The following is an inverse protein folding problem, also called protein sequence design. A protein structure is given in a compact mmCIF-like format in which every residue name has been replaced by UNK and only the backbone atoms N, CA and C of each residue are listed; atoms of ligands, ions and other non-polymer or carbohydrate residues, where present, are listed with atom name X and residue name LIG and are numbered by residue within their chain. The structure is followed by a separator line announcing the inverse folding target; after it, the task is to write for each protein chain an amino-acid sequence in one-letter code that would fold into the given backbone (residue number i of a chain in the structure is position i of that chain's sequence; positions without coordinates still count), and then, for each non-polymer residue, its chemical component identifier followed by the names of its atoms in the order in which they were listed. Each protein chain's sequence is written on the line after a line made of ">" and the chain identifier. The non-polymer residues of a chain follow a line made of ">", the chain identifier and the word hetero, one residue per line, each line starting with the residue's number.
data_IF_726443958907
#
_entry.id   IF_726443958907
#
_cell.length_a   1.000
_cell.length_b   1.000
_cell.length_c   1.000
_cell.angle_alpha   90.00
_cell.angle_beta   90.00
_cell.angle_gamma   90.00
#
_symmetry.space_group_name_H-M   'P 1'
#
loop_
_entity.id
_entity.type
_entity.pdbx_description
1 polymer ?
#
# COMPACT_ATOMS: atom_id res chain seq x y z
N UNK A 1 9.94 4.23 -10.07
CA UNK A 1 10.87 3.96 -9.51
C UNK A 1 11.79 5.21 -10.02
N UNK A 2 13.17 4.62 -11.33
CA UNK A 2 13.98 5.73 -11.54
C UNK A 2 13.69 7.06 -12.57
N UNK A 3 12.66 6.91 -13.02
CA UNK A 3 11.38 8.49 -13.55
C UNK A 3 11.87 8.81 -12.24
N UNK A 4 11.19 8.88 -10.90
CA UNK A 4 11.26 9.59 -10.06
C UNK A 4 11.99 10.06 -9.11
N UNK A 5 13.35 9.67 -9.19
CA UNK A 5 14.45 9.40 -8.86
C UNK A 5 15.51 10.83 -9.66
N UNK A 6 15.35 10.57 -11.09
CA UNK A 6 16.02 11.11 -11.86
C UNK A 6 15.12 12.98 -12.02
N UNK A 7 13.78 12.85 -12.09
CA UNK A 7 13.01 14.04 -12.14
C UNK A 7 13.67 14.78 -10.65
N UNK A 8 13.67 14.27 -9.65
CA UNK A 8 14.16 14.77 -8.70
C UNK A 8 15.61 15.21 -8.39
N UNK A 9 16.79 14.81 -9.14
CA UNK A 9 17.92 14.95 -9.72
C UNK A 9 17.75 16.00 -10.69
N UNK A 10 17.01 16.16 -11.50
CA UNK A 10 16.62 17.72 -12.47
C UNK A 10 16.48 18.44 -11.66
N UNK A 11 15.02 18.34 -10.69
CA UNK A 11 14.71 19.35 -9.73
C UNK A 11 16.03 19.84 -9.08
N UNK A 12 16.61 19.20 -8.26
CA UNK A 12 18.12 19.61 -7.84
C UNK A 12 19.07 20.28 -8.35
N UNK A 13 19.31 19.93 -9.90
CA UNK A 13 20.56 20.36 -10.38
C UNK A 13 19.75 22.09 -10.68
N UNK A 14 18.70 22.09 -10.48
CA UNK A 14 18.25 24.07 -11.06
C UNK A 14 18.61 24.57 -9.40
N UNK A 15 19.14 24.25 -8.78
CA UNK A 15 19.53 25.02 -7.49
C UNK A 15 21.08 24.82 -6.63
N UNK A 16 21.71 23.53 -7.53
CA UNK A 16 22.94 23.30 -6.90
C UNK A 16 23.56 22.60 -8.09
N UNK A 17 23.59 22.79 -9.51
CA UNK A 17 24.60 22.56 -10.33
C UNK A 17 26.02 23.20 -10.59
N UNK A 18 27.34 22.65 -10.92
CA UNK A 18 26.88 21.32 -11.00
C UNK A 18 26.59 20.05 -10.15
N UNK A 19 25.70 18.91 -10.08
CA UNK A 19 25.81 17.87 -9.48
C UNK A 19 26.68 16.41 -9.99
N UNK A 20 27.15 16.11 -8.98
CA UNK A 20 27.36 14.44 -9.40
C UNK A 20 26.49 13.63 -9.22
N UNK A 21 26.20 12.64 -9.72
CA UNK A 21 25.19 12.16 -9.12
C UNK A 21 26.17 9.92 -9.09
N UNK A 22 25.82 9.25 -8.51
CA UNK A 22 25.90 7.90 -7.74
C UNK A 22 24.79 6.89 -7.98
N UNK A 23 24.63 5.96 -8.38
CA UNK A 23 23.79 4.99 -8.17
C UNK A 23 24.29 3.70 -7.57
N UNK A 24 23.21 2.93 -6.75
CA UNK A 24 23.93 2.20 -6.07
C UNK A 24 22.61 0.67 -6.48
N UNK A 25 23.27 -0.13 -6.04
CA UNK A 25 22.37 -1.78 -6.07
C UNK A 25 22.22 -2.40 -4.99
N UNK A 26 22.99 -2.42 -3.74
CA UNK A 26 23.25 -3.02 -2.16
C UNK A 26 23.28 -1.73 -1.39
N UNK A 27 23.46 -0.52 -1.49
CA UNK A 27 23.47 0.25 -0.41
C UNK A 27 21.80 0.80 -0.04
N UNK A 28 21.77 1.02 1.22
CA UNK A 28 20.20 1.14 1.86
C UNK A 28 20.04 2.59 1.26
N UNK A 29 20.23 3.11 0.05
CA UNK A 29 20.07 4.11 -0.64
C UNK A 29 20.18 3.96 -2.18
N UNK A 30 19.28 4.40 -2.72
CA UNK A 30 19.15 3.96 -4.48
C UNK A 30 20.07 4.97 -5.16
N UNK A 31 20.45 6.32 -4.79
CA UNK A 31 21.32 7.09 -5.18
C UNK A 31 22.34 8.38 -4.70
N UNK A 32 23.32 8.41 -4.35
CA UNK A 32 23.64 9.51 -3.86
C UNK A 32 24.02 11.12 -5.19
N UNK A 33 23.78 12.30 -4.22
CA UNK A 33 24.22 13.67 -5.19
C UNK A 33 25.48 14.37 -4.53
N UNK A 34 26.18 14.38 -5.04
CA UNK A 34 27.04 15.23 -4.45
C UNK A 34 27.01 16.78 -5.09
N UNK A 35 26.64 18.00 -4.45
CA UNK A 35 26.40 19.08 -4.26
C UNK A 35 27.73 19.57 -4.94
N UNK A 36 27.71 21.16 -5.19
CA UNK A 36 28.56 21.92 -5.98
C UNK A 36 29.30 22.47 -4.39
N UNK A 37 29.29 22.36 -3.40
CA UNK A 37 29.70 22.30 -2.33
C UNK A 37 30.33 21.29 -1.62
N UNK A 38 30.19 20.03 -2.51
CA UNK A 38 30.50 19.24 -1.80
C UNK A 38 29.64 18.10 -0.32
N UNK A 39 28.69 18.96 -0.04
CA UNK A 39 27.50 17.45 0.81
C UNK A 39 27.07 16.88 0.07
N UNK A 40 27.15 16.15 0.26
CA UNK A 40 26.12 14.40 -0.53
C UNK A 40 24.79 14.38 0.29
N UNK A 41 24.04 14.03 -0.46
CA UNK A 41 22.53 14.12 -0.14
C UNK A 41 22.34 12.62 -1.32
N UNK A 42 21.55 11.78 0.35
CA UNK A 42 21.29 10.29 -0.19
C UNK A 42 19.50 10.94 -0.80
N UNK A 43 19.30 9.86 -1.64
CA UNK A 43 17.96 9.23 -2.18
C UNK A 43 17.56 8.09 -1.81
N UNK A 44 16.30 8.13 -1.43
CA UNK A 44 15.91 6.53 -0.88
C UNK A 44 14.85 6.19 -1.21
N UNK A 45 14.04 5.14 -2.09
CA UNK A 45 12.66 4.65 -2.03
C UNK A 45 12.46 3.36 -1.39
N UNK A 46 11.15 4.19 -0.34
CA UNK A 46 10.64 3.10 0.25
C UNK A 46 9.87 1.95 -0.39
N UNK A 47 10.21 1.00 -1.43
CA UNK A 47 9.58 0.21 -2.59
C UNK A 47 8.42 -1.01 -1.85
N UNK A 48 7.11 -0.59 -2.89
CA UNK A 48 5.54 -1.07 -2.38
C UNK A 48 5.73 -2.31 -1.76
N UNK A 49 6.78 -3.26 -2.48
CA UNK A 49 6.41 -4.97 -2.20
C UNK A 49 7.20 -5.14 -0.54
N UNK A 50 8.17 -4.07 -0.58
CA UNK A 50 8.90 -4.36 0.72
C UNK A 50 8.00 -4.62 2.06
N UNK A 51 8.80 -5.75 2.58
CA UNK A 51 8.30 -5.88 4.09
C UNK A 51 8.44 -5.11 5.21
N UNK A 52 7.73 -4.90 6.49
CA UNK A 52 8.02 -4.04 7.18
C UNK A 52 9.18 -4.60 7.93
N UNK A 53 9.73 -5.96 8.10
CA UNK A 53 11.13 -5.97 8.13
C UNK A 53 12.29 -6.08 7.26
N UNK A 54 12.03 -5.93 6.22
CA UNK A 54 12.68 -5.38 5.09
C UNK A 54 13.34 -4.32 5.20
N UNK A 55 12.05 -2.89 5.05
CA UNK A 55 12.21 -1.50 5.46
C UNK A 55 12.98 -1.97 6.62
N UNK A 56 12.18 -2.09 7.58
CA UNK A 56 13.11 -1.86 9.09
C UNK A 56 14.62 -2.33 9.26
N UNK A 57 15.29 -3.27 8.32
CA UNK A 57 16.91 -3.70 8.27
C UNK A 57 17.29 -2.61 7.55
N UNK A 58 16.17 -1.91 6.18
CA UNK A 58 16.96 -1.02 5.28
C UNK A 58 17.40 0.04 5.74
N UNK A 59 16.38 0.72 6.93
CA UNK A 59 16.53 1.79 7.53
C UNK A 59 17.70 1.78 8.65
N UNK A 60 17.80 1.01 9.54
CA UNK A 60 19.01 0.25 10.25
C UNK A 60 19.83 0.67 9.79
N UNK A 61 20.67 -0.11 8.66
CA UNK A 61 21.55 -0.20 7.57
C UNK A 61 21.90 1.28 7.28
N UNK A 62 21.26 2.39 6.92
CA UNK A 62 20.97 3.72 6.78
C UNK A 62 21.41 4.15 7.66
N UNK A 63 21.22 3.94 8.65
CA UNK A 63 21.51 4.31 10.35
C UNK A 63 23.03 4.70 10.59
N UNK A 64 22.94 3.36 10.32
CA UNK A 64 24.17 2.67 10.81
C UNK A 64 25.70 2.72 9.60
N UNK A 65 24.97 3.58 8.28
CA UNK A 65 26.40 3.67 7.85
C UNK A 65 26.71 4.55 7.15
N UNK A 66 26.94 5.31 5.72
CA UNK A 66 27.71 6.42 5.48
C UNK A 66 26.71 7.28 5.85
N UNK A 67 27.89 8.66 6.67
CA UNK A 67 26.84 9.82 6.95
C UNK A 67 26.72 10.43 5.60
N UNK A 68 25.50 11.29 5.21
CA UNK A 68 24.96 11.88 4.29
C UNK A 68 24.48 13.43 4.95
N UNK A 69 24.78 14.58 4.29
CA UNK A 69 24.50 15.73 4.71
C UNK A 69 22.97 15.63 4.89
N UNK A 70 22.13 15.01 4.04
CA UNK A 70 20.47 14.81 4.01
C UNK A 70 20.21 13.27 3.03
N UNK A 71 19.50 12.77 4.22
CA UNK A 71 18.24 12.11 3.19
C UNK A 71 17.36 12.12 2.88
N UNK A 72 17.04 12.31 1.26
CA UNK A 72 15.90 12.08 1.26
C UNK A 72 14.90 11.12 0.86
N UNK A 73 13.93 10.81 1.63
CA UNK A 73 13.13 9.27 1.41
C UNK A 73 11.56 9.78 0.68
N UNK A 74 11.47 8.73 0.00
CA UNK A 74 9.88 8.35 -1.18
C UNK A 74 9.56 7.26 -0.95
N UNK A 75 8.40 7.47 0.02
CA UNK A 75 7.46 6.53 0.48
C UNK A 75 6.19 6.40 -0.43
N UNK A 76 5.82 5.17 -0.90
CA UNK A 76 4.72 4.97 -1.76
C UNK A 76 3.59 5.36 -1.53
N UNK A 77 2.61 5.51 -0.22
CA UNK A 77 1.73 5.86 0.81
C UNK A 77 1.99 6.32 1.69
N UNK A 78 0.76 6.90 2.73
CA UNK A 78 1.20 7.61 3.76
C UNK A 78 1.39 6.63 5.09
N UNK A 79 0.74 5.70 4.93
CA UNK A 79 1.09 4.69 6.39
C UNK A 79 2.13 4.40 6.05
N UNK A 80 3.29 4.35 5.26
CA UNK A 80 4.60 4.03 4.88
C UNK A 80 5.77 5.12 5.78
N UNK A 81 4.77 6.48 4.75
CA UNK A 81 5.59 7.51 5.12
C UNK A 81 5.47 8.01 7.27
N UNK A 82 4.93 7.67 7.65
CA UNK A 82 4.42 8.13 8.70
C UNK A 82 4.97 6.93 9.82
N UNK A 83 5.19 5.54 9.14
CA UNK A 83 5.40 4.38 10.04
C UNK A 83 7.12 4.89 9.91
N UNK A 84 7.66 5.17 8.70
CA UNK A 84 9.13 5.33 8.38
C UNK A 84 9.67 6.99 9.14
N UNK A 85 8.41 7.83 8.96
CA UNK A 85 8.83 9.11 10.10
C UNK A 85 9.44 8.54 11.63
N UNK A 86 8.42 7.59 12.39
CA UNK A 86 8.46 7.50 13.47
C UNK A 86 9.50 6.49 14.06
N UNK A 87 9.98 5.69 12.91
CA UNK A 87 11.74 5.26 13.14
C UNK A 87 12.61 5.68 12.87
N UNK A 88 12.60 7.06 12.10
CA UNK A 88 13.57 8.18 11.93
C UNK A 88 13.80 9.20 12.52
N UNK A 89 12.72 9.18 13.83
CA UNK A 89 12.88 10.44 14.91
C UNK A 89 14.18 10.41 15.77
N UNK A 90 15.17 8.92 15.75
CA UNK A 90 16.35 8.95 16.64
C UNK A 90 17.50 8.91 15.40
N UNK A 91 17.16 8.89 14.25
CA UNK A 91 18.41 8.89 13.32
C UNK A 91 19.38 10.23 13.45
N UNK A 92 20.51 9.87 13.49
CA UNK A 92 21.45 11.02 13.64
C UNK A 92 21.27 11.72 12.59
N UNK A 93 21.13 11.44 11.35
CA UNK A 93 21.81 12.59 9.90
C UNK A 93 20.14 13.55 9.32
N UNK A 94 20.21 14.36 9.11
CA UNK A 94 19.05 15.05 8.57
C UNK A 94 18.16 14.21 7.77
N UNK A 95 17.00 13.61 7.88
CA UNK A 95 15.97 12.85 6.76
C UNK A 95 14.75 13.55 6.43
N UNK A 96 14.43 13.46 5.44
CA UNK A 96 13.52 14.36 4.43
C UNK A 96 12.56 13.07 4.29
N UNK A 97 11.19 13.35 3.86
CA UNK A 97 10.40 12.61 3.59
C UNK A 97 9.04 12.51 2.82
N UNK A 98 8.87 12.35 1.82
CA UNK A 98 7.62 12.88 0.79
C UNK A 98 6.76 11.75 0.29
N UNK A 99 5.71 11.56 -0.34
CA UNK A 99 4.85 10.55 -1.28
C UNK A 99 5.63 10.38 -2.05
N UNK A 100 5.82 9.49 -2.77
CA UNK A 100 6.78 9.15 -4.32
C UNK A 100 5.66 9.93 -5.56
N UNK A 101 4.46 9.66 -5.32
CA UNK A 101 3.33 10.08 -6.19
C UNK A 101 3.65 12.18 -6.63
N UNK A 102 3.57 12.89 -5.35
CA UNK A 102 3.56 13.79 -4.77
C UNK A 102 5.05 14.76 -5.26
N UNK A 103 6.26 13.84 -4.87
CA UNK A 103 7.42 14.04 -5.25
C UNK A 103 8.23 14.06 -7.12
N UNK A 104 6.83 13.36 -7.91
CA UNK A 104 7.15 13.50 -9.51
C UNK A 104 7.08 14.34 -9.89
N UNK A 105 5.89 15.02 -9.33
CA UNK A 105 5.09 16.45 -10.24
C UNK A 105 5.31 17.42 -9.40
N UNK A 106 5.87 17.95 -7.78
CA UNK A 106 6.47 18.64 -6.71
C UNK A 106 7.75 19.28 -7.61
N UNK A 107 7.49 20.84 -7.85
CA UNK A 107 8.48 21.79 -8.35
C UNK A 107 9.79 21.82 -7.24
N UNK A 108 10.57 22.59 -7.54
CA UNK A 108 11.49 23.24 -6.03
C UNK A 108 10.82 23.61 -4.57
N UNK A 109 9.78 24.79 -4.82
CA UNK A 109 9.21 25.22 -3.81
C UNK A 109 7.94 24.57 -3.35
N UNK A 110 7.42 23.36 -3.69
CA UNK A 110 6.29 22.67 -3.43
C UNK A 110 6.70 22.01 -1.95
N UNK A 111 5.64 22.44 -0.90
CA UNK A 111 5.73 22.23 0.18
C UNK A 111 5.04 20.69 0.82
N UNK A 112 6.40 19.42 0.00
CA UNK A 112 5.91 18.22 -0.13
C UNK A 112 6.56 17.58 0.94
N UNK A 113 8.00 18.20 1.31
CA UNK A 113 9.02 17.12 2.27
C UNK A 113 8.75 17.35 3.63
N UNK A 114 8.58 16.38 4.80
CA UNK A 114 8.22 16.10 6.15
C UNK A 114 9.54 15.67 6.95
N UNK A 115 9.86 16.42 7.96
CA UNK A 115 10.92 15.67 9.37
C UNK A 115 9.89 14.71 9.73
N UNK A 116 11.32 14.23 10.03
CA UNK A 116 10.35 12.71 11.19
C UNK A 116 9.73 12.76 12.47
N UNK A 117 10.08 14.55 12.72
CA UNK A 117 9.29 14.82 13.89
C UNK A 117 8.66 16.09 13.44
N UNK A 118 8.40 16.59 12.63
CA UNK A 118 7.68 17.99 12.13
C UNK A 118 6.58 17.22 11.67
N UNK A 119 5.26 18.13 12.03
CA UNK A 119 4.14 18.43 11.53
C UNK A 119 4.41 19.58 9.80
N UNK A 120 5.51 20.45 10.12
CA UNK A 120 5.51 21.36 8.49
C UNK A 120 6.05 20.48 7.47
N UNK A 121 5.33 20.61 6.42
CA UNK A 121 5.71 20.82 5.07
C UNK A 121 6.79 21.32 4.53
N UNK A 122 7.93 21.22 4.62
CA UNK A 122 9.45 21.95 3.45
C UNK A 122 9.12 21.21 1.98
N UNK A 123 9.56 22.84 1.52
CA UNK A 123 10.16 23.02 0.22
C UNK A 123 11.25 21.74 -0.48
N UNK A 124 11.84 21.85 -1.47
CA UNK A 124 12.91 20.54 -1.73
C UNK A 124 13.90 21.87 -1.00
N UNK A 125 14.05 23.22 -1.45
CA UNK A 125 14.64 24.41 -1.46
C UNK A 125 14.99 24.53 0.58
N UNK A 126 14.47 24.48 0.79
CA UNK A 126 14.27 24.77 2.46
C UNK A 126 14.91 23.27 3.44
N UNK A 127 14.27 22.21 2.60
CA UNK A 127 14.79 20.77 3.07
C UNK A 127 16.53 20.59 2.86
N UNK A 128 17.07 21.45 1.46
CA UNK A 128 18.27 21.18 1.39
C UNK A 128 19.13 22.07 2.16
N UNK A 129 18.46 23.56 2.29
CA UNK A 129 19.17 24.46 3.16
C UNK A 129 19.41 23.85 4.82
N UNK A 130 18.90 23.14 4.86
CA UNK A 130 18.92 22.42 6.29
C UNK A 130 19.61 21.39 6.24
N UNK A 131 20.40 20.64 5.16
CA UNK A 131 21.14 19.63 5.22
C UNK A 131 22.41 20.11 5.96
N UNK A 132 22.89 19.01 6.73
CA UNK A 132 24.28 19.12 7.64
C UNK A 132 25.57 18.71 6.66
N UNK A 133 26.85 19.28 6.86
CA UNK A 133 27.84 19.44 6.18
C UNK A 133 28.66 18.32 6.13
N UNK A 134 28.20 16.80 5.98
CA UNK A 134 28.82 15.39 5.34
C UNK A 134 28.69 15.17 4.13
N UNK A 135 30.10 14.73 3.60
CA UNK A 135 30.31 14.66 2.47
C UNK A 135 30.60 13.48 1.98
N UNK A 136 29.98 11.93 2.81
CA UNK A 136 30.62 10.98 2.47
C UNK A 136 29.96 10.23 1.09
N UNK A 137 31.19 9.99 0.45
CA UNK A 137 30.53 9.32 -1.14
C UNK A 137 31.04 7.74 -1.41
N UNK A 138 30.45 6.75 -1.16
CA UNK A 138 30.47 5.67 -0.15
C UNK A 138 30.82 5.06 -1.48
N UNK A 139 31.66 4.09 -2.12
CA UNK A 139 32.14 3.16 -3.16
C UNK A 139 31.49 1.82 -2.95
N UNK A 140 30.47 1.38 -3.42
CA UNK A 140 29.86 -0.13 -3.51
C UNK A 140 30.72 -0.83 -3.97
N UNK A 141 31.25 -1.79 -3.01
CA UNK A 141 31.75 -3.50 -3.69
C UNK A 141 31.29 -3.63 -4.54
N UNK A 142 31.66 -4.00 -5.81
CA UNK A 142 31.34 -4.50 -7.06
C UNK A 142 30.45 -6.04 -6.87
N UNK A 143 29.10 -6.05 -7.74
CA UNK A 143 28.45 -7.31 -6.72
C UNK A 143 29.37 -8.48 -8.19
N UNK A 144 29.89 -9.12 -7.12
CA UNK A 144 30.74 -10.22 -8.12
C UNK A 144 30.48 -10.23 -9.90
N UNK A 145 31.31 -9.62 -10.10
CA UNK A 145 31.27 -9.25 -11.75
C UNK A 145 30.29 -10.16 -12.62
N UNK A 146 28.97 -9.66 -12.51
CA UNK A 146 28.08 -10.75 -13.38
C UNK A 146 27.89 -9.99 -14.93
N UNK A 147 29.02 -10.51 -15.47
CA UNK A 147 28.97 -10.53 -17.18
C UNK A 147 28.01 -10.56 -17.40
N UNK A 148 27.38 -9.22 -18.09
CA UNK A 148 25.85 -9.64 -18.74
C UNK A 148 25.79 -11.08 -19.13
N UNK A 149 24.95 -12.12 -19.14
CA UNK A 149 24.63 -13.13 -19.69
C UNK A 149 25.17 -13.25 -20.92
N UNK A 150 26.05 -13.63 -21.66
CA UNK A 150 26.57 -13.84 -23.13
C UNK A 150 25.07 -14.52 -23.74
N UNK A 151 24.12 -14.90 -23.45
CA UNK A 151 22.70 -15.89 -24.10
C UNK A 151 21.86 -14.61 -25.34
N UNK A 152 22.51 -15.20 -26.35
CA UNK A 152 21.39 -14.63 -27.68
C UNK A 152 20.50 -14.15 -27.10
N UNK A 153 19.98 -12.36 -27.20
CA UNK A 153 18.78 -12.29 -26.82
C UNK A 153 17.86 -11.94 -27.95
N UNK A 154 16.84 -13.23 -27.83
CA UNK A 154 15.61 -13.48 -28.78
C UNK A 154 15.26 -12.21 -28.28
N UNK A 155 14.58 -11.24 -29.66
CA UNK A 155 14.07 -9.66 -29.31
C UNK A 155 12.40 -10.14 -29.02
N UNK A 156 11.79 -11.26 -28.61
CA UNK A 156 10.65 -11.15 -28.03
C UNK A 156 10.89 -11.66 -26.64
N UNK A 157 11.81 -11.91 -25.83
CA UNK A 157 12.41 -12.31 -24.63
C UNK A 157 12.90 -11.33 -23.91
N UNK A 158 13.11 -9.46 -23.94
CA UNK A 158 14.31 -8.89 -23.30
C UNK A 158 14.71 -9.31 -21.87
N UNK A 159 15.75 -9.13 -22.05
CA UNK A 159 17.02 -9.67 -21.03
C UNK A 159 16.38 -9.29 -19.52
N UNK A 160 15.98 -9.76 -18.22
CA UNK A 160 15.37 -8.92 -17.09
C UNK A 160 15.76 -7.77 -16.76
N UNK A 161 17.03 -7.58 -17.20
CA UNK A 161 17.40 -5.61 -16.88
C UNK A 161 17.01 -4.82 -16.97
N UNK A 162 16.36 -5.11 -18.69
CA UNK A 162 15.92 -4.13 -19.63
C UNK A 162 14.19 -4.14 -19.38
N UNK A 163 13.63 -4.92 -18.85
CA UNK A 163 12.11 -4.99 -18.48
C UNK A 163 11.80 -3.58 -18.16
N UNK A 164 12.33 -3.57 -16.92
CA UNK A 164 11.64 -2.03 -16.48
C UNK A 164 11.90 -0.96 -17.24
N UNK A 165 12.62 -1.09 -18.48
CA UNK A 165 12.00 0.18 -19.35
C UNK A 165 11.50 0.02 -20.63
N UNK A 166 10.78 -1.96 -20.74
CA UNK A 166 10.31 -2.33 -21.91
C UNK A 166 8.48 -1.81 -21.31
N UNK A 167 8.49 -1.68 -19.73
CA UNK A 167 6.93 -1.67 -19.27
C UNK A 167 6.70 0.02 -19.65
N UNK A 168 5.29 0.31 -20.25
CA UNK A 168 4.83 1.82 -19.86
C UNK A 168 4.54 2.24 -18.51
N UNK A 169 3.80 3.19 -17.94
CA UNK A 169 2.99 3.10 -16.73
C UNK A 169 2.19 2.17 -16.33
N UNK A 170 1.06 2.24 -17.37
CA UNK A 170 -0.36 0.90 -17.32
C UNK A 170 0.04 -0.28 -16.95
N UNK A 171 1.30 -0.83 -17.59
CA UNK A 171 1.40 -2.21 -17.73
C UNK A 171 2.18 -2.08 -15.76
N UNK A 172 2.83 -1.26 -15.58
CA UNK A 172 3.34 -1.50 -14.48
C UNK A 172 2.81 -1.09 -13.17
N UNK A 173 1.79 -0.54 -13.12
CA UNK A 173 0.60 -0.06 -12.60
C UNK A 173 0.01 -1.32 -12.13
N UNK A 174 -0.46 -2.17 -13.54
CA UNK A 174 -1.12 -3.33 -13.56
C UNK A 174 -0.61 -4.92 -12.53
N UNK A 175 1.09 -5.02 -12.54
CA UNK A 175 2.16 -5.28 -12.16
C UNK A 175 2.38 -5.42 -10.75
N UNK A 176 1.84 -3.97 -10.20
CA UNK A 176 1.37 -3.73 -8.89
C UNK A 176 0.59 -4.41 -8.24
N UNK A 177 -0.68 -4.04 -8.50
CA UNK A 177 -1.64 -4.37 -7.97
C UNK A 177 -1.61 -5.88 -8.09
N UNK A 178 -1.08 -6.65 -9.34
CA UNK A 178 -0.94 -8.44 -8.84
C UNK A 178 -0.60 -8.72 -8.09
N UNK A 179 0.82 -8.15 -8.09
CA UNK A 179 2.42 -8.43 -6.61
C UNK A 179 1.32 -8.02 -5.46
N UNK A 180 0.72 -7.11 -5.30
CA UNK A 180 -0.49 -6.85 -4.22
C UNK A 180 -1.36 -7.65 -3.69
N UNK A 181 -1.72 -7.98 -4.71
CA UNK A 181 -3.39 -9.10 -4.88
C UNK A 181 -3.37 -9.85 -5.72
N UNK A 182 -2.54 -10.86 -5.47
CA UNK A 182 -2.51 -11.89 -6.17
C UNK A 182 -4.17 -13.41 -6.45
N UNK A 183 -4.18 -13.69 -7.52
CA UNK A 183 -4.90 -14.72 -7.96
C UNK A 183 -6.41 -13.59 -8.10
N UNK A 184 -5.76 -12.30 -8.64
CA UNK A 184 -7.39 -11.80 -8.96
C UNK A 184 -7.79 -11.83 -10.06
N UNK A 185 -9.31 -12.34 -10.02
CA UNK A 185 -10.10 -12.38 -11.86
C UNK A 185 -9.67 -11.30 -12.88
N UNK A 186 -9.71 -11.41 -14.13
CA UNK A 186 -9.48 -10.11 -15.00
C UNK A 186 -10.40 -8.67 -15.00
N UNK A 187 -12.00 -9.35 -14.64
CA UNK A 187 -12.87 -8.42 -14.56
C UNK A 187 -12.89 -7.88 -12.56
N UNK A 188 -11.84 -8.01 -11.70
CA UNK A 188 -11.65 -7.12 -10.56
C UNK A 188 -10.74 -5.94 -10.82
N UNK A 189 -9.64 -7.30 -11.54
CA UNK A 189 -7.69 -6.14 -11.66
C UNK A 189 -8.90 -4.77 -12.56
N UNK A 190 -9.83 -5.08 -13.50
CA UNK A 190 -10.20 -3.92 -14.44
C UNK A 190 -11.25 -2.83 -13.96
N UNK A 191 -12.26 -3.34 -12.66
CA UNK A 191 -12.72 -2.29 -11.80
C UNK A 191 -11.29 -1.58 -10.83
N UNK A 192 -10.54 -2.10 -10.51
CA UNK A 192 -9.70 -1.72 -9.60
C UNK A 192 -8.88 -0.63 -10.36
N UNK A 193 -8.66 -0.61 -11.74
CA UNK A 193 -7.53 0.03 -12.65
C UNK A 193 -8.30 0.90 -12.88
N UNK A 194 -9.83 0.95 -13.14
CA UNK A 194 -10.75 1.91 -13.82
C UNK A 194 -10.73 1.83 -15.38
N UNK A 195 -10.42 0.80 -16.16
CA UNK A 195 -9.84 0.54 -17.10
C UNK A 195 -11.19 -1.11 -17.69
N UNK A 196 -11.62 -0.82 -19.23
CA UNK A 196 -12.28 -1.59 -19.77
C UNK A 196 -11.45 -3.09 -19.71
N UNK A 197 -12.27 -4.33 -19.80
CA UNK A 197 -11.86 -5.03 -19.71
C UNK A 197 -11.18 -5.70 -21.54
N UNK A 198 -11.36 -5.03 -21.99
CA UNK A 198 -10.99 -5.20 -23.85
C UNK A 198 -8.99 -4.23 -23.24
N UNK A 199 -9.26 -2.91 -22.59
CA UNK A 199 -7.81 -2.35 -22.48
C UNK A 199 -7.24 -3.27 -21.77
N UNK A 200 -7.47 -4.02 -20.71
CA UNK A 200 -7.07 -4.47 -19.76
C UNK A 200 -6.03 -6.10 -20.34
N UNK A 201 -7.47 -6.68 -21.28
CA UNK A 201 -6.50 -7.81 -21.91
C UNK A 201 -5.57 -7.41 -22.73
N UNK A 202 -5.05 -6.60 -23.57
CA UNK A 202 -4.00 -5.86 -24.17
C UNK A 202 -3.18 -5.41 -23.11
N UNK A 203 -3.44 -5.35 -22.08
CA UNK A 203 -2.49 -4.14 -21.31
C UNK A 203 -1.75 -5.54 -21.06
N UNK A 204 -2.60 -6.95 -20.12
CA UNK A 204 -2.08 -8.09 -20.09
C UNK A 204 -1.30 -9.22 -21.05
N UNK A 205 -1.69 -9.12 -22.11
CA UNK A 205 -0.99 -9.57 -23.63
C UNK A 205 0.36 -9.47 -23.56
N UNK A 206 0.50 -8.34 -23.98
CA UNK A 206 2.30 -7.56 -23.46
C UNK A 206 2.69 -8.46 -22.01
N UNK A 207 2.47 -7.81 -20.88
CA UNK A 207 3.01 -8.60 -19.64
C UNK A 207 2.90 -10.02 -19.62
N UNK A 208 2.24 -10.99 -20.47
CA UNK A 208 2.43 -12.52 -20.73
C UNK A 208 3.46 -13.00 -21.57
N UNK A 209 3.25 -12.43 -22.66
CA UNK A 209 4.56 -12.20 -23.92
C UNK A 209 5.83 -12.38 -23.13
N UNK A 210 5.95 -11.47 -22.36
CA UNK A 210 7.35 -10.89 -21.59
C UNK A 210 7.30 -12.03 -20.28
N UNK A 211 6.40 -13.26 -20.14
CA UNK A 211 6.43 -14.42 -19.28
C UNK A 211 6.50 -13.37 -17.76
N UNK A 212 5.78 -12.62 -17.53
CA UNK A 212 6.40 -11.48 -16.07
C UNK A 212 4.71 -11.87 -15.69
N UNK A 213 3.52 -12.55 -15.98
CA UNK A 213 2.20 -12.91 -15.63
C UNK A 213 1.83 -14.19 -16.24
N UNK A 214 1.10 -15.16 -15.10
CA UNK A 214 0.59 -16.72 -15.71
C UNK A 214 -0.98 -16.61 -15.44
N UNK A 215 -1.86 -16.95 -16.17
CA UNK A 215 -3.26 -17.39 -16.08
C UNK A 215 -3.90 -18.98 -15.63
N UNK A 216 -3.16 -18.75 -14.58
CA UNK A 216 -4.00 -20.40 -13.80
C UNK A 216 -5.43 -20.26 -13.96
N UNK A 217 -6.20 -21.35 -14.11
CA UNK A 217 -7.45 -22.09 -13.96
C UNK A 217 -7.64 -22.80 -12.19
N UNK A 218 -8.54 -21.85 -11.93
CA UNK A 218 -8.56 -22.54 -10.02
C UNK A 218 -10.20 -22.35 -10.48
N UNK A 219 -10.82 -23.52 -9.55
CA UNK A 219 -12.41 -23.79 -9.56
C UNK A 219 -13.01 -23.49 -11.13
N UNK A 220 -12.35 -23.83 -12.75
CA UNK A 220 -13.02 -23.26 -13.82
C UNK A 220 -13.18 -22.22 -13.72
N UNK A 221 -12.21 -20.98 -13.34
CA UNK A 221 -12.05 -19.40 -13.56
C UNK A 221 -10.51 -19.37 -13.58
N UNK A 222 -9.98 -18.23 -15.04
CA UNK A 222 -8.84 -18.06 -14.86
C UNK A 222 -8.43 -17.10 -13.42
N UNK A 223 -7.52 -16.84 -13.07
CA UNK A 223 -6.71 -15.84 -12.42
C UNK A 223 -5.26 -15.32 -12.82
N UNK A 224 -4.97 -14.07 -12.27
CA UNK A 224 -4.00 -13.54 -12.16
C UNK A 224 -2.94 -13.54 -11.09
N UNK A 225 -2.08 -13.99 -12.01
CA UNK A 225 -0.66 -14.10 -10.58
C UNK A 225 0.85 -13.47 -11.71
N UNK A 226 1.49 -12.87 -10.59
CA UNK A 226 3.13 -12.58 -10.87
C UNK A 226 3.72 -14.32 -10.91
N UNK A 227 4.82 -14.18 -12.25
CA UNK A 227 5.19 -15.57 -12.77
C UNK A 227 6.74 -15.12 -11.52
N UNK A 228 7.66 -16.32 -11.58
CA UNK A 228 8.93 -15.80 -10.98
C UNK A 228 9.53 -14.57 -11.29
N UNK A 229 9.23 -14.78 -12.59
CA UNK A 229 9.84 -13.39 -13.42
C UNK A 229 9.23 -12.20 -12.98
N UNK A 230 8.24 -11.84 -13.06
CA UNK A 230 7.37 -10.91 -12.49
C UNK A 230 7.59 -10.25 -11.05
N UNK A 231 7.82 -11.89 -10.19
CA UNK A 231 8.00 -11.30 -9.08
C UNK A 231 9.45 -10.92 -8.93
N UNK A 232 10.45 -11.16 -9.66
CA UNK A 232 11.88 -10.95 -9.66
C UNK A 232 11.95 -9.21 -9.81
N UNK A 233 10.95 -8.95 -11.13
CA UNK A 233 10.94 -7.53 -11.52
C UNK A 233 10.29 -6.65 -10.73
N UNK A 234 9.61 -6.97 -10.12
CA UNK A 234 8.79 -6.08 -8.74
C UNK A 234 10.00 -6.17 -7.61
N UNK A 235 10.63 -6.98 -7.12
CA UNK A 235 12.05 -7.18 -6.47
C UNK A 235 12.80 -6.58 -6.73
N UNK A 236 13.26 -6.53 -7.81
CA UNK A 236 14.46 -5.11 -8.18
C UNK A 236 13.95 -3.74 -8.43
N UNK A 237 12.93 -3.58 -8.77
CA UNK A 237 12.16 -2.41 -8.67
C UNK A 237 12.17 -1.32 -7.28
N UNK A 238 11.80 -2.51 -6.49
CA UNK A 238 11.45 -1.99 -4.69
C UNK A 238 12.78 -2.42 -3.92
N UNK A 239 13.67 -2.65 -4.36
CA UNK A 239 14.97 -2.96 -3.68
C UNK A 239 14.07 -4.16 -2.40
N UNK A 240 13.57 -5.38 -3.04
CA UNK A 240 13.54 -6.33 -2.16
C UNK A 240 13.81 -7.50 -2.85
N UNK A 241 14.45 -8.51 -1.52
CA UNK A 241 14.97 -9.45 -2.32
C UNK A 241 14.11 -10.94 -2.78
N UNK A 242 15.09 -10.82 -4.06
CA UNK A 242 14.16 -11.34 -5.43
C UNK A 242 14.06 -13.10 -4.54
N UNK A 243 15.08 -13.84 -3.77
CA UNK A 243 14.66 -15.24 -3.33
C UNK A 243 13.69 -15.09 -1.89
N UNK A 244 13.50 -14.27 -1.00
CA UNK A 244 12.62 -14.12 -0.57
C UNK A 244 10.89 -13.63 -0.66
N UNK A 245 11.16 -13.04 -1.68
CA UNK A 245 9.46 -12.95 -2.61
C UNK A 245 9.13 -13.93 -3.35
N UNK A 246 9.90 -14.48 -4.04
CA UNK A 246 10.00 -16.31 -4.52
C UNK A 246 9.14 -16.94 -3.73
N UNK A 247 9.79 -17.32 -2.62
CA UNK A 247 10.13 -18.19 -1.70
C UNK A 247 8.47 -18.24 -0.89
N UNK A 248 7.96 -17.17 -0.78
CA UNK A 248 6.40 -16.78 -0.55
C UNK A 248 5.29 -16.59 -1.52
N UNK A 249 5.53 -16.26 -3.01
CA UNK A 249 4.87 -15.46 -3.58
C UNK A 249 4.90 -16.38 -4.87
N UNK A 250 5.85 -17.28 -5.48
CA UNK A 250 6.10 -18.24 -6.34
C UNK A 250 4.79 -19.18 -6.54
N UNK A 251 4.51 -19.23 -8.07
CA UNK A 251 3.60 -19.64 -8.54
C UNK A 251 3.78 -21.36 -9.34
N UNK A 252 5.33 -21.29 -9.39
CA UNK A 252 5.82 -22.72 -9.74
C UNK A 252 5.11 -23.94 -9.28
N UNK A 253 4.99 -24.97 -9.97
CA UNK A 253 4.61 -26.24 -9.15
C UNK A 253 6.14 -26.87 -8.87
N UNK A 254 5.42 -27.73 -7.83
CA UNK A 254 6.80 -28.43 -7.54
C UNK A 254 6.75 -29.82 -8.57
N UNK A 255 5.02 -30.52 -8.63
CA UNK A 255 5.04 -31.18 -9.95
C UNK A 255 4.69 -30.91 -10.84
N UNK A 256 5.22 -30.54 -12.20
CA UNK A 256 4.14 -30.20 -13.23
C UNK A 256 3.51 -30.85 -13.79
N UNK A 257 3.39 -31.93 -13.78
CA UNK A 257 2.50 -33.12 -14.14
C UNK A 257 1.04 -33.03 -13.39
N UNK A 258 0.74 -32.81 -12.27
CA UNK A 258 0.50 -32.66 -10.42
C UNK A 258 -0.92 -31.78 -11.20
N UNK A 259 -0.33 -30.84 -11.95
CA UNK A 259 -1.48 -29.95 -12.47
C UNK A 259 -1.85 -28.14 -10.66
N UNK A 260 -2.30 -27.56 -11.11
CA UNK A 260 -2.05 -26.57 -9.87
C UNK A 260 -3.69 -26.94 -8.89
N UNK A 261 -2.40 -27.05 -7.70
CA UNK A 261 -3.32 -27.41 -6.48
C UNK A 261 -2.63 -26.74 -5.47
N UNK A 262 -3.01 -26.04 -4.48
CA UNK A 262 -2.59 -25.71 -3.27
C UNK A 262 -1.73 -26.36 -2.73
N UNK A 263 -1.07 -27.64 -2.54
CA UNK A 263 -0.22 -28.19 -2.08
C UNK A 263 1.04 -28.46 -2.93
N UNK A 264 0.64 -28.33 -4.59
CA UNK A 264 1.50 -27.97 -5.35
C UNK A 264 2.41 -27.01 -6.32
N UNK A 265 2.26 -25.96 -5.28
CA UNK A 265 3.22 -24.70 -5.55
C UNK A 265 4.17 -24.50 -4.34
N UNK A 266 5.03 -23.69 -4.93
CA UNK A 266 6.50 -23.37 -4.32
C UNK A 266 6.01 -22.57 -3.45
N UNK A 267 5.82 -21.28 -3.61
CA UNK A 267 5.28 -19.86 -3.16
C UNK A 267 4.55 -20.63 -1.56
N UNK A 268 5.03 -20.11 0.31
CA UNK A 268 4.12 -20.76 1.47
C UNK A 268 2.86 -19.78 1.51
N UNK A 269 3.23 -18.10 1.10
CA UNK A 269 1.85 -17.18 1.01
C UNK A 269 1.06 -17.67 0.03
N UNK A 270 1.58 -18.05 -0.90
CA UNK A 270 1.22 -18.52 -2.34
C UNK A 270 -0.01 -19.65 -1.95
N UNK A 271 0.50 -20.97 -1.50
CA UNK A 271 -0.29 -21.82 -0.55
C UNK A 271 -1.51 -21.88 0.15
N UNK A 272 -1.23 -20.71 1.37
CA UNK A 272 -2.20 -20.05 2.13
C UNK A 272 -2.97 -19.30 1.87
N UNK A 273 -3.06 -18.80 0.26
CA UNK A 273 -4.10 -18.26 -0.46
C UNK A 273 -4.90 -18.76 -1.22
N UNK A 274 -4.29 -19.89 -1.32
CA UNK A 274 -5.17 -20.78 -2.25
C UNK A 274 -5.79 -21.63 -1.44
N UNK A 275 -5.76 -22.16 -0.54
CA UNK A 275 -6.38 -22.85 0.73
C UNK A 275 -7.44 -22.38 1.01
N UNK A 276 -7.57 -20.79 1.00
CA UNK A 276 -8.43 -20.02 1.32
C UNK A 276 -8.94 -18.69 0.04
N UNK A 277 -8.55 -19.63 -0.75
CA UNK A 277 -9.17 -19.09 -2.22
C UNK A 277 -10.59 -18.27 -2.27
N UNK A 278 -12.08 -18.36 -1.80
CA UNK A 278 -13.07 -18.27 -1.69
C UNK A 278 -13.04 -17.02 -0.51
N UNK A 279 -12.57 -16.77 0.50
CA UNK A 279 -12.48 -16.08 1.24
C UNK A 279 -11.46 -14.64 0.44
N UNK A 280 -10.07 -14.25 -0.32
CA UNK A 280 -9.87 -13.85 -0.76
C UNK A 280 -10.49 -13.42 -2.24
N UNK A 281 -11.06 -14.12 -3.18
CA UNK A 281 -11.89 -13.95 -3.88
C UNK A 281 -13.29 -13.12 -3.56
N UNK A 282 -13.77 -13.32 -2.29
CA UNK A 282 -15.47 -12.59 -2.28
C UNK A 282 -14.32 -10.77 -1.34
N UNK A 283 -13.11 -11.04 -1.10
CA UNK A 283 -12.60 -9.60 -0.24
C UNK A 283 -12.35 -9.04 -2.17
N UNK A 284 -11.49 -9.98 -2.90
CA UNK A 284 -11.46 -9.05 -4.34
C UNK A 284 -12.63 -8.53 -5.34
N UNK A 285 -13.25 -9.34 -4.63
CA UNK A 285 -15.37 -9.10 -5.18
C UNK A 285 -15.31 -7.87 -5.06
N UNK A 286 -15.91 -7.78 -3.86
CA UNK A 286 -16.23 -6.72 -2.68
C UNK A 286 -15.74 -5.26 -3.24
N UNK A 287 -13.90 -5.55 -3.09
CA UNK A 287 -12.96 -4.18 -3.24
C UNK A 287 -13.00 -3.67 -5.10
N UNK A 288 -13.14 -4.49 -5.66
CA UNK A 288 -13.24 -4.05 -7.16
C UNK A 288 -15.07 -3.69 -7.15
N UNK A 289 -16.09 -3.94 -6.85
CA UNK A 289 -17.57 -3.24 -6.60
C UNK A 289 -17.51 -1.92 -5.73
N UNK A 290 -16.89 -1.72 -5.05
CA UNK A 290 -16.35 -0.38 -3.90
C UNK A 290 -15.38 0.56 -5.01
N UNK A 291 -14.64 -0.10 -5.50
CA UNK A 291 -14.02 0.69 -6.47
C UNK A 291 -14.73 1.22 -7.82
N UNK A 292 -15.00 0.34 -8.11
CA UNK A 292 -16.35 0.67 -9.37
C UNK A 292 -17.24 1.71 -9.06
N UNK A 293 -17.85 1.62 -8.24
CA UNK A 293 -19.19 2.83 -7.43
C UNK A 293 -18.72 3.78 -7.04
N UNK A 294 -17.94 3.77 -6.34
CA UNK A 294 -17.20 4.95 -5.42
C UNK A 294 -16.65 6.12 -6.88
N UNK A 295 -16.16 5.71 -7.71
CA UNK A 295 -15.55 6.39 -9.12
C UNK A 295 -16.78 7.09 -10.05
N UNK A 296 -17.92 5.99 -9.96
CA UNK A 296 -19.44 6.66 -10.19
C UNK A 296 -19.46 7.30 -9.69
N UNK A 297 -19.55 7.65 -7.91
CA UNK A 297 -20.00 8.21 -7.46
C UNK A 297 -18.52 9.96 -7.21
N UNK A 298 -18.02 10.26 -7.81
CA UNK A 298 -16.69 11.17 -8.17
C UNK A 298 -15.64 10.61 -6.72
N UNK A 299 -15.86 9.57 -6.13
CA UNK A 299 -14.37 9.58 -5.12
C UNK A 299 -13.52 8.38 -5.76
N UNK A 300 -12.34 8.33 -5.75
CA UNK A 300 -11.42 7.53 -6.16
C UNK A 300 -10.75 6.60 -5.04
N UNK A 301 -10.41 5.54 -5.26
CA UNK A 301 -9.91 4.49 -4.02
C UNK A 301 -8.18 4.92 -4.58
N UNK A 302 -7.62 5.73 -3.66
CA UNK A 302 -6.17 6.53 -3.91
C UNK A 302 -5.28 5.40 -2.93
N UNK A 303 -5.58 4.08 -2.39
CA UNK A 303 -4.87 3.28 -1.42
C UNK A 303 -5.29 1.62 -0.95
N UNK A 304 -4.64 1.21 -1.47
CA UNK A 304 -5.50 0.00 -1.26
C UNK A 304 -4.16 -1.02 -1.37
N UNK A 305 -3.96 -1.55 0.52
CA UNK A 305 -3.00 -2.22 1.30
C UNK A 305 -3.99 -3.96 1.23
N UNK A 306 -3.14 -4.94 0.61
CA UNK A 306 -3.68 -6.10 0.92
C UNK A 306 -3.11 -6.50 2.43
N UNK A 307 -4.16 -7.55 2.98
CA UNK A 307 -3.58 -7.99 4.69
C UNK A 307 -2.35 -7.64 5.22
N UNK A 308 -1.25 -8.35 4.68
CA UNK A 308 0.22 -8.32 5.39
C UNK A 308 0.46 -6.92 5.25
N UNK A 309 -0.04 -5.79 4.81
CA UNK A 309 0.75 -4.31 4.45
C UNK A 309 -0.34 -3.68 4.99
N UNK A 310 -2.22 -4.01 5.37
CA UNK A 310 -3.31 -3.40 5.82
C UNK A 310 -2.98 -3.51 7.81
N UNK A 311 -2.13 -4.93 8.17
CA UNK A 311 -2.33 -4.67 9.45
C UNK A 311 -1.47 -3.84 10.44
N UNK A 312 -1.76 -3.14 10.80
CA UNK A 312 -1.21 -2.24 12.13
C UNK A 312 -0.92 -2.78 13.20
N UNK A 313 0.61 -2.14 14.07
CA UNK A 313 0.70 -2.50 15.13
C UNK A 313 0.66 -1.08 16.69
N UNK A 314 0.48 -1.66 17.46
CA UNK A 314 0.07 -0.70 18.41
C UNK A 314 0.57 -1.21 19.67
N UNK A 315 1.03 -0.15 21.02
CA UNK A 315 1.00 -0.15 22.29
C UNK A 315 -0.68 -0.11 23.16
N UNK A 316 -0.86 -0.93 23.62
CA UNK A 316 -1.76 -1.26 24.75
C UNK A 316 -1.48 -1.48 25.71
N UNK A 317 -1.47 -1.20 26.96
CA UNK A 317 -1.53 -1.69 28.40
C UNK A 317 -0.48 -1.74 28.53
N UNK A 318 1.01 -1.45 27.98
CA UNK A 318 2.41 -1.85 28.03
C UNK A 318 2.38 -3.06 26.81
N UNK A 319 1.68 -3.47 26.12
CA UNK A 319 1.98 -5.03 25.39
C UNK A 319 1.67 -4.19 24.10
N UNK A 320 2.74 -4.81 23.23
CA UNK A 320 2.41 -4.83 21.69
C UNK A 320 1.54 -5.47 21.36
N UNK A 321 0.42 -5.14 20.40
CA UNK A 321 -0.82 -5.74 19.80
C UNK A 321 -0.96 -5.39 18.36
N UNK A 322 -1.48 -5.60 17.50
CA UNK A 322 -2.03 -5.83 16.27
C UNK A 322 -3.53 -5.96 15.98
N UNK A 323 -3.89 -5.04 14.61
CA UNK A 323 -5.02 -5.66 14.25
C UNK A 323 -4.51 -6.13 13.05
N UNK A 324 -5.19 -7.14 12.09
CA UNK A 324 -5.29 -7.42 11.12
C UNK A 324 -6.49 -8.06 9.88
N UNK A 325 -6.84 -6.52 9.42
CA UNK A 325 -7.87 -6.48 8.45
C UNK A 325 -7.42 -7.38 7.24
N UNK A 326 -8.35 -7.73 6.69
CA UNK A 326 -8.31 -8.08 4.86
C UNK A 326 -7.58 -7.53 4.26
N UNK A 327 -8.48 -6.11 4.42
CA UNK A 327 -7.99 -4.82 3.63
C UNK A 327 -7.99 -3.64 4.35
N UNK A 328 -6.76 -3.01 4.04
CA UNK A 328 -6.86 -1.65 3.92
C UNK A 328 -7.26 -0.20 2.85
N UNK A 329 -7.88 0.76 3.11
CA UNK A 329 -8.02 1.28 1.45
C UNK A 329 -8.26 3.17 2.26
N UNK A 330 -8.76 3.51 1.28
CA UNK A 330 -8.61 4.98 1.31
C UNK A 330 -9.22 5.56 0.14
N UNK A 331 -10.56 6.62 -0.17
CA UNK A 331 -11.53 6.86 -0.61
C UNK A 331 -10.83 8.54 -0.42
N UNK A 332 -10.71 9.18 -1.90
CA UNK A 332 -10.68 10.40 -2.03
C UNK A 332 -11.65 10.94 -2.69
N UNK A 333 -12.25 12.54 -2.36
CA UNK A 333 -13.03 13.31 -3.55
C UNK A 333 -12.48 14.66 -2.97
N UNK A 334 -12.09 15.73 -4.05
CA UNK A 334 -12.01 16.75 -3.65
C UNK A 334 -11.26 17.10 -2.04
N UNK A 335 -10.12 16.86 -2.18
CA UNK A 335 -8.62 16.75 -1.00
C UNK A 335 -9.21 16.00 0.48
N UNK A 336 -10.84 15.33 0.27
CA UNK A 336 -11.45 14.57 1.44
C UNK A 336 -10.90 13.57 1.77
N UNK A 337 -10.68 12.41 2.54
CA UNK A 337 -9.44 11.19 2.50
C UNK A 337 -10.80 10.34 3.22
N UNK A 338 -11.17 9.18 2.95
CA UNK A 338 -11.78 8.42 4.30
C UNK A 338 -10.90 7.03 3.96
N UNK A 339 -10.27 6.84 5.05
CA UNK A 339 -9.53 5.61 5.78
C UNK A 339 -10.46 4.79 5.55
N UNK A 340 -10.50 3.31 5.70
CA UNK A 340 -11.21 2.10 5.92
C UNK A 340 -10.28 0.71 6.24
N UNK A 341 -10.81 0.54 7.08
CA UNK A 341 -10.75 -1.52 7.56
C UNK A 341 -11.43 -1.84 6.51
N UNK A 342 -10.90 -3.27 6.15
CA UNK A 342 -12.59 -4.45 5.51
C UNK A 342 -11.92 -5.74 6.47
N UNK A 343 -13.07 -6.32 6.88
CA UNK A 343 -13.00 -7.36 7.51
C UNK A 343 -14.01 -8.10 6.80
N UNK A 344 -13.62 -9.33 6.15
CA UNK A 344 -14.51 -10.67 5.41
C UNK A 344 -14.73 -11.74 6.46
N UNK A 345 -15.85 -12.08 6.65
CA UNK A 345 -16.56 -13.09 7.89
C UNK A 345 -17.27 -14.05 7.16
N UNK A 346 -16.47 -15.10 7.25
CA UNK A 346 -17.06 -16.29 6.20
C UNK A 346 -18.13 -17.13 7.09
N UNK A 347 -17.27 -17.61 8.29
CA UNK A 347 -17.86 -18.35 9.06
C UNK A 347 -18.90 -17.86 10.43
N UNK A 348 -20.01 -17.98 10.71
CA UNK A 348 -20.45 -17.38 11.61
C UNK A 348 -19.95 -17.95 12.97
N UNK A 349 -19.56 -17.22 13.42
CA UNK A 349 -18.24 -17.84 14.72
C UNK A 349 -18.59 -17.16 15.57
N UNK A 350 -19.07 -18.44 16.76
CA UNK A 350 -19.69 -17.74 18.16
C UNK A 350 -19.52 -16.71 18.68
N UNK A 351 -20.96 -16.05 19.23
CA UNK A 351 -20.54 -14.78 19.77
C UNK A 351 -18.66 -14.79 20.33
N UNK A 352 -18.45 -15.53 21.35
CA UNK A 352 -17.14 -15.19 21.77
C UNK A 352 -15.82 -15.10 21.10
N UNK A 353 -16.26 -15.79 19.52
CA UNK A 353 -15.26 -15.25 18.58
C UNK A 353 -15.16 -14.39 17.84
N UNK A 354 -16.64 -13.64 17.32
CA UNK A 354 -16.78 -12.50 17.12
C UNK A 354 -16.22 -11.24 18.22
N UNK A 355 -16.44 -11.58 20.00
CA UNK A 355 -16.13 -10.56 20.39
C UNK A 355 -14.31 -10.47 19.95
N UNK A 356 -14.00 -11.88 20.17
CA UNK A 356 -12.29 -11.90 20.01
C UNK A 356 -11.80 -10.81 19.06
N UNK A 357 -12.62 -11.21 17.77
CA UNK A 357 -12.28 -10.44 16.45
C UNK A 357 -12.10 -9.07 16.27
N UNK A 358 -13.37 -8.91 17.53
CA UNK A 358 -13.37 -6.95 17.56
C UNK A 358 -12.79 -5.99 18.49
N UNK A 359 -12.16 -7.80 19.38
CA UNK A 359 -11.83 -7.00 20.82
C UNK A 359 -10.25 -6.10 20.61
N UNK A 360 -9.32 -6.66 19.13
CA UNK A 360 -8.54 -5.91 18.75
C UNK A 360 -8.56 -4.41 18.43
N UNK A 361 -9.52 -3.93 17.51
CA UNK A 361 -9.94 -2.40 17.44
C UNK A 361 -10.82 -2.06 18.02
N UNK A 362 -11.11 -2.08 19.30
CA UNK A 362 -11.69 -1.60 20.46
C UNK A 362 -10.77 -0.62 21.17
N UNK A 363 -9.56 -1.53 21.39
CA UNK A 363 -8.21 -1.51 21.59
C UNK A 363 -7.21 -0.41 20.80
N UNK A 364 -7.41 -0.52 19.27
CA UNK A 364 -6.82 0.05 18.64
C UNK A 364 -7.55 1.42 18.76
N UNK A 365 -8.87 1.70 18.57
CA UNK A 365 -9.56 3.09 18.67
C UNK A 365 -9.72 3.89 19.91
N UNK A 366 -8.98 2.86 20.79
CA UNK A 366 -8.70 3.69 22.30
C UNK A 366 -7.36 4.13 22.58
N UNK A 367 -6.77 3.81 21.41
CA UNK A 367 -5.05 4.37 21.66
C UNK A 367 -4.52 5.96 20.60
N UNK A 368 -3.95 6.11 20.99
CA UNK A 368 -3.56 7.78 20.45
C UNK A 368 -3.26 7.57 18.73
N UNK A 369 -2.54 6.13 18.56
CA UNK A 369 -2.24 5.93 17.17
C UNK A 369 -2.96 6.51 16.16
N UNK A 370 -4.58 6.50 16.16
CA UNK A 370 -5.42 6.33 15.29
C UNK A 370 -5.62 7.56 14.31
N UNK A 371 -5.14 8.76 14.84
CA UNK A 371 -5.29 9.88 14.03
C UNK A 371 -3.70 10.34 13.05
N UNK A 372 -2.71 9.57 14.19
CA UNK A 372 -1.09 9.82 13.84
C UNK A 372 -0.71 8.29 12.62
N UNK A 373 -1.95 7.51 12.56
CA UNK A 373 -1.50 6.59 11.35
C UNK A 373 -2.40 6.59 9.76
N UNK A 374 -3.34 7.50 10.07
CA UNK A 374 -4.26 7.72 9.08
C UNK A 374 -4.96 9.23 8.74
N UNK A 375 -4.75 10.20 9.43
CA UNK A 375 -4.84 11.87 9.44
C UNK A 375 -7.21 11.23 10.01
N UNK A 376 -7.25 10.97 9.63
CA UNK A 376 -8.46 10.27 10.20
C UNK A 376 -9.23 9.25 10.48
N UNK A 377 -10.10 8.71 11.50
CA UNK A 377 -10.02 7.82 11.95
C UNK A 377 -10.97 6.59 10.76
N UNK A 378 -10.28 5.83 10.58
CA UNK A 378 -10.76 4.56 9.56
C UNK A 378 -11.90 4.54 9.49
N UNK A 379 -13.53 3.85 8.69
CA UNK A 379 -14.20 3.29 9.21
C UNK A 379 -14.06 1.54 9.25
N UNK A 380 -14.24 0.31 9.89
CA UNK A 380 -14.27 -0.83 9.71
C UNK A 380 -15.60 -1.25 9.05
N UNK A 381 -15.21 -1.78 8.13
CA UNK A 381 -16.20 -2.32 7.35
C UNK A 381 -16.13 -3.47 7.53
N UNK A 382 -17.14 -4.34 8.08
CA UNK A 382 -17.38 -5.93 8.47
C UNK A 382 -18.40 -6.51 7.88
N UNK A 383 -18.03 -7.38 6.59
CA UNK A 383 -19.24 -7.82 5.80
C UNK A 383 -19.07 -9.22 5.96
N UNK A 384 -20.56 -9.55 6.18
CA UNK A 384 -20.54 -11.29 6.87
C UNK A 384 -20.77 -12.05 5.28
N UNK A 385 -20.45 -13.44 5.20
CA UNK A 385 -21.43 -14.29 4.06
C UNK A 385 -22.99 -14.37 4.46
N UNK A 386 -23.55 -14.37 5.49
CA UNK A 386 -24.65 -14.56 6.19
C UNK A 386 -25.04 -13.60 6.73
N UNK A 387 -26.84 -13.37 6.81
CA UNK A 387 -27.51 -12.14 7.26
C UNK A 387 -27.69 -12.44 8.71
N UNK A 388 -28.35 -13.43 8.57
CA UNK A 388 -28.06 -13.75 10.40
C UNK A 388 -26.68 -13.59 11.34
N UNK A 389 -25.94 -14.11 10.89
CA UNK A 389 -24.26 -13.49 11.51
C UNK A 389 -24.57 -11.86 11.55
N UNK A 390 -24.66 -11.56 10.38
CA UNK A 390 -24.20 -9.96 10.62
C UNK A 390 -25.14 -9.38 11.72
N UNK A 391 -26.28 -9.59 11.71
CA UNK A 391 -27.32 -9.41 12.72
C UNK A 391 -27.07 -9.64 14.10
N UNK A 392 -26.45 -10.89 13.99
CA UNK A 392 -25.76 -11.27 15.63
C UNK A 392 -24.33 -10.40 16.24
N UNK A 393 -23.82 -10.33 15.07
CA UNK A 393 -22.52 -9.43 15.05
C UNK A 393 -22.62 -8.19 15.27
N UNK A 394 -23.96 -7.39 14.70
CA UNK A 394 -24.04 -6.18 14.97
C UNK A 394 -25.08 -5.76 16.74
N UNK A 395 -25.58 -6.81 17.10
CA UNK A 395 -25.78 -6.98 18.57
C UNK A 395 -24.85 -7.34 19.84
N UNK A 396 -23.53 -8.08 19.08
CA UNK A 396 -22.42 -8.46 19.76
C UNK A 396 -21.69 -7.15 19.96
N UNK A 397 -21.77 -6.54 18.78
CA UNK A 397 -20.62 -5.62 18.71
C UNK A 397 -21.69 -4.39 19.56
N UNK A 398 -22.20 -3.81 19.37
CA UNK A 398 -23.16 -2.86 20.53
C UNK A 398 -22.78 -3.37 22.01
N UNK A 399 -23.28 -4.19 22.37
CA UNK A 399 -22.11 -4.29 23.76
C UNK A 399 -21.28 -4.73 24.07
N UNK A 400 -20.19 -4.24 23.43
CA UNK A 400 -18.94 -4.94 23.35
C UNK A 400 -18.29 -3.15 23.08
N UNK A 401 -18.76 -2.11 22.50
CA UNK A 401 -18.75 -0.95 22.43
C UNK A 401 -19.00 -0.22 23.66
N UNK A 402 -20.26 -0.09 24.17
CA UNK A 402 -20.75 0.23 25.37
C UNK A 402 -19.72 -0.30 26.48
N UNK A 403 -19.06 -1.56 26.76
CA UNK A 403 -18.36 -1.89 27.74
C UNK A 403 -16.86 -1.33 28.08
N UNK A 404 -16.72 -1.39 26.78
CA UNK A 404 -15.29 -0.63 26.40
C UNK A 404 -15.51 1.20 26.52
N UNK A 405 -16.23 1.44 26.18
CA UNK A 405 -16.25 2.92 25.92
C UNK A 405 -15.41 3.61 24.56
N UNK A 406 -15.21 2.61 24.01
CA UNK A 406 -14.65 2.90 22.64
C UNK A 406 -15.53 3.24 21.40
N UNK A 407 -14.80 4.57 20.78
CA UNK A 407 -15.62 5.51 19.67
C UNK A 407 -15.27 4.50 18.19
N UNK A 408 -15.93 3.42 17.54
CA UNK A 408 -15.44 2.57 16.51
C UNK A 408 -16.57 3.49 15.68
N UNK A 409 -16.30 3.88 14.36
CA UNK A 409 -16.67 3.47 12.98
C UNK A 409 -16.89 2.56 12.54
N UNK A 410 -18.30 1.89 12.83
CA UNK A 410 -18.10 0.49 12.54
C UNK A 410 -19.64 0.32 11.50
N UNK A 411 -19.04 -0.22 10.46
CA UNK A 411 -20.02 -0.41 9.50
C UNK A 411 -20.17 -2.26 9.15
N UNK A 412 -21.38 -2.16 9.46
CA UNK A 412 -21.86 -3.70 9.56
C UNK A 412 -22.77 -4.21 8.13
N UNK A 413 -22.43 -4.99 7.17
CA UNK A 413 -23.26 -5.57 6.42
C UNK A 413 -23.06 -7.19 6.06
N UNK A 414 -23.87 -7.73 5.02
CA UNK A 414 -24.11 -8.93 4.28
C UNK A 414 -23.90 -9.28 2.54
N UNK A 415 -23.49 -10.50 2.31
CA UNK A 415 -23.11 -10.65 1.13
C UNK A 415 -24.52 -10.50 0.04
N UNK A 416 -25.61 -10.95 1.00
CA UNK A 416 -27.00 -10.39 0.23
C UNK A 416 -27.10 -9.21 0.08
N UNK A 417 -27.42 -8.27 1.33
CA UNK A 417 -27.27 -6.95 1.23
C UNK A 417 -26.63 -5.94 0.13
N UNK A 418 -24.87 -6.57 0.39
CA UNK A 418 -24.26 -6.14 -0.57
C UNK A 418 -24.38 -6.20 -1.85
N UNK A 419 -24.95 -7.27 -2.53
CA UNK A 419 -25.45 -7.64 -4.03
C UNK A 419 -26.80 -7.03 -4.06
N UNK A 420 -27.85 -6.80 -3.81
CA UNK A 420 -28.79 -5.85 -3.75
C UNK A 420 -28.58 -4.50 -4.17
N UNK A 421 -27.95 -4.18 -2.82
CA UNK A 421 -27.91 -2.07 -2.91
C UNK A 421 -26.73 -2.01 -3.24
N UNK A 422 -25.33 -2.61 -3.25
CA UNK A 422 -24.11 -2.06 -3.61
C UNK A 422 -23.14 -2.14 -2.46
N UNK A 423 -21.62 -1.91 -2.04
CA UNK A 423 -21.06 -1.62 -1.54
C UNK A 423 -20.88 0.16 -1.16
N UNK A 424 -21.34 0.51 -1.71
CA UNK A 424 -21.27 2.02 -1.36
C UNK A 424 -22.71 2.80 -0.60
N UNK A 425 -24.01 2.20 -1.13
CA UNK A 425 -25.12 2.74 -1.04
C UNK A 425 -25.19 1.94 0.59
N UNK A 426 -27.02 1.91 0.41
CA UNK A 426 -27.96 1.55 1.55
C UNK A 426 -27.19 0.23 1.97
N UNK A 427 -26.35 -0.40 1.94
CA UNK A 427 -26.05 -2.21 2.08
C UNK A 427 -25.62 -1.68 3.68
N UNK A 428 -25.41 -0.77 4.18
CA UNK A 428 -24.68 -1.03 6.14
C UNK A 428 -25.59 -0.65 6.88
N UNK A 429 -24.71 -1.21 8.20
CA UNK A 429 -25.60 -0.85 9.46
C UNK A 429 -25.04 -0.23 10.53
N UNK A 430 -25.05 0.52 11.49
CA UNK A 430 -23.93 0.45 12.81
C UNK A 430 -24.54 0.02 13.66
N UNK A 431 -23.83 -0.51 14.73
CA UNK A 431 -24.66 -0.88 16.01
C UNK A 431 -25.75 -0.29 16.53
N UNK A 432 -25.05 1.21 16.24
CA UNK A 432 -26.38 1.89 16.93
C UNK A 432 -27.44 2.50 16.98
N UNK A 433 -28.01 1.82 15.15
CA UNK A 433 -29.25 2.31 14.31
C UNK A 433 -29.07 0.93 13.42
N UNK A 434 -30.51 1.03 13.72
CA UNK A 434 -31.28 -0.09 12.38
C UNK A 434 -31.44 0.60 11.18
N UNK A 435 -31.06 1.54 10.99
CA UNK A 435 -31.27 2.57 9.52
C UNK A 435 -29.92 1.80 8.86
N UNK A 436 -30.62 0.93 7.65
CA UNK A 436 -29.37 1.39 6.52
C UNK A 436 -28.83 3.14 6.55
N UNK A 437 -27.37 2.83 6.43
CA UNK A 437 -26.68 3.77 5.93
C UNK A 437 -25.66 3.44 4.70
N UNK A 438 -25.15 4.30 3.82
CA UNK A 438 -24.25 4.33 2.97
C UNK A 438 -23.48 4.88 3.46
N UNK A 439 -22.13 4.47 2.89
CA UNK A 439 -21.07 4.56 2.95
C UNK A 439 -20.29 5.98 4.09
N UNK A 440 -20.47 6.65 3.50
CA UNK A 440 -20.25 8.11 3.85
C UNK A 440 -21.13 8.68 4.88
N UNK A 441 -22.20 8.54 4.75
CA UNK A 441 -23.38 8.81 6.35
C UNK A 441 -23.64 8.54 7.08
N UNK A 442 -22.29 7.89 8.02
CA UNK A 442 -21.79 7.48 9.20
C UNK A 442 -20.88 8.78 10.01
N UNK A 443 -20.78 9.68 9.11
CA UNK A 443 -20.05 11.23 10.00
C UNK A 443 -21.17 11.99 10.40
N UNK A 444 -22.54 11.93 9.99
CA UNK A 444 -23.64 12.91 9.94
C UNK A 444 -24.34 13.08 11.41
N UNK A 445 -23.28 12.64 12.97
CA UNK A 445 -23.90 12.43 13.79
C UNK A 445 -23.61 13.41 15.10
N UNK A 446 -22.55 14.05 14.59
CA UNK A 446 -21.42 14.35 15.95
C UNK A 446 -21.39 16.20 15.59
N UNK A 447 -21.13 16.67 14.56
CA UNK A 447 -20.26 17.92 14.33
C UNK A 447 -21.22 18.77 13.24
N UNK A 448 -22.42 19.10 12.88
CA UNK A 448 -23.20 19.82 12.43
C UNK A 448 -23.35 20.96 13.19
N UNK A 449 -22.94 21.47 13.64
CA UNK A 449 -23.23 22.49 14.94
C UNK A 449 -22.10 24.06 14.48
N UNK A 450 -21.48 24.27 13.39
CA UNK A 450 -20.86 24.92 13.07
C UNK A 450 -22.16 26.32 12.27
N UNK A 451 -23.32 26.41 12.72
CA UNK A 451 -24.21 27.81 12.32
C UNK A 451 -23.01 28.97 12.28
N UNK A 452 -22.26 29.12 11.21
CA UNK A 452 -21.13 30.07 10.65
C UNK A 452 -22.76 31.11 10.29
N UNK A 453 -23.00 31.99 10.83
CA UNK A 453 -23.59 32.97 10.93
C UNK A 453 -22.79 33.86 10.04
N UNK A 454 -23.02 34.12 8.70
CA UNK A 454 -22.67 35.35 7.67
C UNK A 454 -23.57 36.68 8.70
N UNK A 455 -22.95 36.81 9.61
CA UNK A 455 -22.95 38.68 8.89
C UNK A 455 -22.82 39.35 8.10
N UNK A 456 -23.89 39.85 7.50
CA UNK A 456 -24.19 40.68 6.67
C UNK A 456 -23.54 41.90 7.30
N UNK A 457 -22.02 42.53 6.59
CA UNK A 457 -21.88 43.90 7.01
C UNK A 457 -22.87 44.34 5.69
N UNK A 458 -23.56 46.24 6.44
CA UNK A 458 -24.26 46.47 5.95
C UNK A 458 -23.21 47.87 5.01
N UNK A 459 -23.85 48.41 4.21
CA UNK A 459 -22.57 49.36 3.40
C UNK A 459 -22.48 50.30 3.85
#
# INVERSE_FOLDING_TARGET
>A
ALAVLYRLCCTMADIAFPIQIRCYRALPVDLCLRLADGRTVALARLGRINERRSLARRLARLRDGPAFAAVLLLAPDETRLRETARRLRTMPQRCFLALERDAVTAGLDSLIWRAPSAEVALSLREALGLAGPHNSWPTERPLVRVSPPAEEYSADRPPDWMLAACLGPSEKRCLDLIGDWPWLRLDHLAALLGVSRVRLRELLRRAGERGLIIRPTMAGRPRLALSDRGLALLARHDRASVGELRKRWSVELIEPAAGFKWRNVRGTRTRQLLRNLAHSEAVHEFLAALADQARSSGWDLVQLDPPQRASRYFRFEDRLRSIQPDAFGVLQREGCFQPFFLEWERRAIRPSTMARRLAPYLRYYSSRLLVEDHSAPPIVLVAFDDELASDHFCNLARSQMQRSQAEIQLLISSRPRLRIHGAWDFAWRTPLSSRPVNLLGARGGAADGSDVTRETMPA
#
